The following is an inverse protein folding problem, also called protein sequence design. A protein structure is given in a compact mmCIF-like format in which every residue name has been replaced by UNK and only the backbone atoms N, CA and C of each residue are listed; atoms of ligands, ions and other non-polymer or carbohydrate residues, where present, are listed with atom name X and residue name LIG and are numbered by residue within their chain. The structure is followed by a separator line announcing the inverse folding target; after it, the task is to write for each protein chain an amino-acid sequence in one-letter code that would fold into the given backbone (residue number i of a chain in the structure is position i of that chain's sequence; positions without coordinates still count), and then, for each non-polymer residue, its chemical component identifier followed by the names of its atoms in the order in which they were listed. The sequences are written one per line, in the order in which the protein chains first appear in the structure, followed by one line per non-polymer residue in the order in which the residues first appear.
data_IF_344671825069
#
_entry.id   IF_344671825069
#
_cell.length_a   1.000
_cell.length_b   1.000
_cell.length_c   1.000
_cell.angle_alpha   90.00
_cell.angle_beta   90.00
_cell.angle_gamma   90.00
#
_symmetry.space_group_name_H-M   'P 1'
#
loop_
_entity.id
_entity.type
_entity.pdbx_description
1 polymer ?
#
# COMPACT_ATOMS: atom_id res chain seq x y z
N UNK A 1 -9.18 21.81 15.15
CA UNK A 1 -8.39 21.30 14.35
C UNK A 1 -9.03 20.02 13.33
N UNK A 2 -8.41 20.87 12.25
CA UNK A 2 -9.10 20.08 11.32
C UNK A 2 -8.29 18.62 11.06
N UNK A 3 -9.08 17.55 10.83
CA UNK A 3 -8.49 15.59 10.86
C UNK A 3 -7.42 15.79 9.20
N UNK A 4 -6.86 14.68 9.56
CA UNK A 4 -5.61 14.59 8.44
C UNK A 4 -6.41 14.39 7.26
N UNK A 5 -7.56 13.56 7.51
CA UNK A 5 -8.54 13.70 6.04
C UNK A 5 -8.50 15.42 5.67
N UNK A 6 -9.15 16.25 6.19
CA UNK A 6 -9.48 17.26 6.09
C UNK A 6 -8.84 18.04 5.44
N UNK A 7 -7.21 17.95 6.11
CA UNK A 7 -6.27 18.57 5.61
C UNK A 7 -5.27 18.32 4.24
N UNK A 8 -5.55 16.83 3.98
CA UNK A 8 -5.24 16.20 2.40
C UNK A 8 -6.18 16.27 1.36
N UNK A 9 -7.62 16.25 1.71
CA UNK A 9 -8.54 16.86 1.15
C UNK A 9 -8.88 18.25 0.32
N UNK A 10 -8.42 19.14 1.18
CA UNK A 10 -8.33 20.53 0.48
C UNK A 10 -7.13 20.74 -0.23
N UNK A 11 -6.19 20.02 0.16
CA UNK A 11 -5.02 20.35 -0.98
C UNK A 11 -5.04 19.52 -2.43
N UNK A 12 -5.74 17.90 -2.29
CA UNK A 12 -6.01 17.36 -3.49
C UNK A 12 -7.22 18.30 -3.85
N UNK A 13 -7.96 18.88 -3.76
CA UNK A 13 -9.51 19.41 -4.44
C UNK A 13 -8.90 21.11 -4.85
N UNK A 14 -7.45 21.28 -4.70
CA UNK A 14 -6.96 22.22 -5.02
C UNK A 14 -7.18 23.98 -4.63
N UNK A 15 -7.59 23.34 -2.92
CA UNK A 15 -7.78 23.98 -2.13
C UNK A 15 -7.20 24.70 -0.79
N UNK A 16 -5.39 24.98 -0.89
CA UNK A 16 -4.81 24.77 -0.11
C UNK A 16 -4.54 25.95 0.85
N UNK A 17 -5.54 26.73 0.71
CA UNK A 17 -5.73 28.14 1.53
C UNK A 17 -6.57 27.97 2.55
N UNK A 18 -7.35 26.21 2.90
CA UNK A 18 -8.05 25.71 3.89
C UNK A 18 -7.39 24.83 4.13
N UNK A 19 -6.45 24.83 4.28
CA UNK A 19 -5.53 23.45 4.75
C UNK A 19 -4.56 24.66 5.86
N UNK A 20 -4.78 23.77 7.49
CA UNK A 20 -4.05 24.67 8.01
C UNK A 20 -2.52 24.29 8.38
N UNK A 21 -2.09 23.92 7.51
CA UNK A 21 -0.72 22.66 7.31
C UNK A 21 -0.36 22.12 5.90
N UNK A 22 0.14 22.20 5.10
CA UNK A 22 0.64 21.31 4.07
C UNK A 22 0.71 19.90 4.93
N UNK A 23 -0.30 18.83 4.36
CA UNK A 23 -0.18 17.31 5.20
C UNK A 23 1.58 16.44 3.83
N UNK A 24 1.45 15.86 5.38
CA UNK A 24 2.14 14.89 5.00
C UNK A 24 2.09 13.31 4.95
N UNK A 25 2.14 12.78 3.62
CA UNK A 25 1.63 11.68 3.36
C UNK A 25 2.74 10.86 2.64
N UNK A 26 2.49 9.89 2.63
CA UNK A 26 3.20 9.00 1.65
C UNK A 26 2.07 8.00 0.30
N UNK A 27 2.19 8.45 -0.79
CA UNK A 27 1.04 7.79 -1.35
C UNK A 27 1.18 6.34 -2.60
N UNK A 28 2.92 5.95 -2.17
CA UNK A 28 3.27 4.17 -2.15
C UNK A 28 3.01 3.61 -1.26
N UNK A 29 4.12 2.28 -0.81
CA UNK A 29 4.02 1.73 0.29
C UNK A 29 4.74 2.61 1.30
N UNK A 30 3.87 2.26 2.56
CA UNK A 30 4.13 2.69 4.22
C UNK A 30 5.34 1.40 4.84
N UNK A 31 5.41 0.33 4.07
CA UNK A 31 6.03 -0.79 4.51
C UNK A 31 7.67 -0.80 5.13
N UNK A 32 7.91 -0.91 6.31
CA UNK A 32 9.59 -0.65 6.31
C UNK A 32 9.85 -2.25 7.72
N UNK A 33 11.14 -2.71 7.50
CA UNK A 33 11.01 -3.96 8.36
C UNK A 33 10.90 -3.81 9.95
N UNK A 34 10.90 -1.98 10.17
CA UNK A 34 10.92 -1.44 11.66
C UNK A 34 9.08 -1.64 12.27
N UNK A 35 8.59 -1.09 10.57
CA UNK A 35 6.80 -1.47 11.27
C UNK A 35 6.58 -2.35 11.15
N UNK A 36 7.11 -3.50 10.17
CA UNK A 36 6.30 -4.87 10.42
C UNK A 36 7.25 -5.47 11.89
N UNK A 37 8.14 -5.19 12.06
CA UNK A 37 8.83 -5.40 13.79
C UNK A 37 7.90 -4.83 14.78
N UNK A 38 7.62 -3.64 14.80
CA UNK A 38 6.57 -3.26 15.39
C UNK A 38 5.10 -3.21 15.89
N UNK A 39 4.41 -3.97 14.76
CA UNK A 39 2.85 -4.53 14.62
C UNK A 39 2.93 -5.77 14.82
N UNK A 40 3.93 -6.40 14.73
CA UNK A 40 3.85 -8.11 14.55
C UNK A 40 3.10 -8.49 12.96
N UNK A 41 4.09 -7.65 11.91
CA UNK A 41 2.59 -7.71 10.85
C UNK A 41 3.91 -7.47 9.36
N UNK A 42 4.20 -9.19 9.44
CA UNK A 42 5.53 -9.39 8.63
C UNK A 42 5.23 -9.82 7.40
N UNK A 43 6.01 -9.76 6.11
CA UNK A 43 5.60 -10.15 5.09
C UNK A 43 6.56 -11.62 4.66
N UNK A 44 5.86 -12.57 4.19
CA UNK A 44 4.28 -12.35 3.27
C UNK A 44 3.42 -12.28 4.35
N UNK A 45 2.94 -12.80 5.21
CA UNK A 45 1.86 -12.87 5.94
C UNK A 45 0.73 -11.36 5.81
N UNK A 46 1.64 -10.24 5.93
CA UNK A 46 0.67 -8.96 5.87
C UNK A 46 -0.26 -9.00 4.10
N UNK A 47 0.25 -9.57 3.19
CA UNK A 47 -0.33 -9.62 1.88
C UNK A 47 -1.51 -10.52 2.09
N UNK A 48 -2.02 -11.13 3.19
CA UNK A 48 -2.76 -12.28 2.56
C UNK A 48 -3.92 -12.16 3.65
N UNK A 49 -3.25 -11.30 5.25
CA UNK A 49 -4.39 -11.25 6.49
C UNK A 49 -4.43 -9.79 6.51
N UNK A 50 -6.34 -9.26 6.41
CA UNK A 50 -6.28 -8.35 6.25
C UNK A 50 -6.39 -7.66 7.72
N UNK A 51 -6.09 -8.49 8.99
CA UNK A 51 -5.91 -7.38 10.19
C UNK A 51 -4.69 -7.07 10.32
N UNK A 52 -3.37 -8.00 9.89
CA UNK A 52 -2.11 -7.61 9.74
C UNK A 52 -1.85 -6.71 8.52
N UNK A 53 -2.82 -6.62 7.41
CA UNK A 53 -2.31 -5.43 6.40
C UNK A 53 -3.11 -4.31 6.79
N UNK A 54 -4.03 -4.17 7.70
CA UNK A 54 -4.39 -2.89 8.57
C UNK A 54 -3.50 -2.60 9.60
N UNK A 55 -3.25 -3.54 10.47
CA UNK A 55 -1.58 -2.64 11.29
C UNK A 55 -1.14 -2.47 10.67
N UNK A 56 -0.32 -2.80 9.50
CA UNK A 56 1.19 -2.48 9.06
C UNK A 56 0.91 -1.20 8.61
N UNK A 57 0.14 -1.22 7.74
CA UNK A 57 -0.67 -0.02 6.98
C UNK A 57 -1.10 1.27 7.69
N UNK A 58 -1.45 1.02 9.56
CA UNK A 58 -1.79 2.42 9.99
C UNK A 58 -0.38 3.00 10.71
N UNK A 59 0.56 1.89 10.64
CA UNK A 59 2.01 2.45 11.73
C UNK A 59 2.69 3.73 11.20
N UNK A 60 2.59 4.12 10.01
CA UNK A 60 3.18 5.24 9.93
C UNK A 60 2.10 6.44 10.19
N UNK A 61 0.73 6.07 10.01
CA UNK A 61 0.42 7.16 10.73
C UNK A 61 0.50 7.20 12.16
N UNK A 62 0.76 6.27 12.82
CA UNK A 62 0.51 5.90 14.20
C UNK A 62 2.04 6.16 15.11
N UNK A 63 2.69 6.23 14.20
CA UNK A 63 4.28 6.05 15.05
C UNK A 63 5.04 7.54 14.18
N UNK A 64 4.78 7.96 12.90
CA UNK A 64 5.51 8.67 12.65
C UNK A 64 4.08 10.22 12.58
N UNK A 65 3.29 10.13 12.76
CA UNK A 65 1.87 11.36 12.65
C UNK A 65 1.98 11.65 11.12
N UNK A 66 2.07 10.94 9.91
CA UNK A 66 1.57 10.57 8.77
C UNK A 66 0.37 11.29 8.43
N UNK A 67 -0.15 12.06 7.53
CA UNK A 67 -1.34 12.20 7.26
C UNK A 67 -2.13 11.03 6.54
N UNK A 68 -2.17 10.05 6.48
CA UNK A 68 -2.56 8.88 5.49
C UNK A 68 -2.11 7.65 6.10
N UNK A 69 -3.02 6.47 6.13
CA UNK A 69 -2.50 4.84 6.45
C UNK A 69 -2.41 4.79 4.42
N UNK A 70 -1.46 3.19 4.38
CA UNK A 70 -1.32 2.79 2.49
C UNK A 70 -1.83 1.66 3.25
N UNK A 71 -2.47 1.16 2.20
CA UNK A 71 -2.56 -0.27 2.02
C UNK A 71 -3.50 -0.48 0.15
N UNK A 72 -2.69 -1.39 -0.69
CA UNK A 72 -2.08 -2.67 0.29
C UNK A 72 -0.66 -2.26 -0.04
N UNK A 73 0.49 -3.59 -0.10
CA UNK A 73 1.56 -2.82 0.45
C UNK A 73 2.43 -3.27 -1.41
N UNK A 74 1.94 -4.09 -2.32
CA UNK A 74 2.40 -4.10 -3.65
C UNK A 74 1.36 -3.49 -4.92
N UNK A 75 1.77 -3.94 -5.85
CA UNK A 75 1.10 -3.09 -7.13
C UNK A 75 0.24 -4.51 -7.91
N UNK A 76 0.46 -6.02 -7.14
CA UNK A 76 -0.12 -7.10 -8.33
C UNK A 76 -1.48 -7.62 -7.79
N UNK A 77 -1.91 -6.77 -7.07
CA UNK A 77 -3.69 -7.62 -6.41
C UNK A 77 -4.60 -7.60 -7.78
N UNK A 78 -4.35 -6.53 -8.32
CA UNK A 78 -5.40 -6.66 -9.70
C UNK A 78 -4.75 -7.93 -10.70
N UNK A 79 -3.54 -7.51 -11.08
CA UNK A 79 -3.55 -8.81 -11.93
C UNK A 79 -3.31 -10.16 -11.24
N UNK A 80 -3.60 -10.43 -9.98
CA UNK A 80 -3.93 -11.78 -9.55
C UNK A 80 -5.08 -12.02 -9.58
N UNK A 81 -5.92 -11.47 -9.67
CA UNK A 81 -7.43 -11.02 -10.15
C UNK A 81 -7.66 -11.42 -11.08
N UNK A 82 -6.49 -10.88 -11.66
CA UNK A 82 -6.80 -11.24 -13.72
C UNK A 82 -6.02 -12.87 -14.23
N UNK A 83 -5.43 -13.38 -13.17
CA UNK A 83 -5.09 -14.57 -13.47
C UNK A 83 -3.74 -15.29 -13.43
N UNK A 84 -2.81 -13.83 -13.24
CA UNK A 84 -1.20 -13.84 -12.58
C UNK A 84 -1.10 -14.89 -11.75
N UNK A 85 0.11 -15.75 -11.73
CA UNK A 85 0.66 -16.39 -10.88
C UNK A 85 1.90 -15.23 -10.11
N UNK A 86 1.45 -15.15 -9.13
CA UNK A 86 2.67 -14.17 -8.34
C UNK A 86 3.43 -14.86 -7.14
N UNK A 87 4.39 -14.73 -7.10
CA UNK A 87 5.66 -14.68 -6.27
C UNK A 87 5.34 -13.71 -5.15
N UNK A 88 4.94 -14.43 -3.88
CA UNK A 88 5.39 -13.75 -2.91
C UNK A 88 6.69 -13.77 -2.14
N UNK A 89 7.90 -14.47 -2.56
CA UNK A 89 9.18 -14.60 -2.37
C UNK A 89 9.26 -15.16 -0.82
N UNK A 90 8.05 -16.53 -0.22
CA UNK A 90 8.31 -17.46 0.58
C UNK A 90 9.87 -16.87 1.45
N UNK A 91 9.90 -17.07 2.79
CA UNK A 91 11.33 -16.72 2.98
C UNK A 91 12.46 -15.45 3.34
N UNK A 92 12.14 -14.49 2.88
CA UNK A 92 12.38 -13.22 2.18
C UNK A 92 11.47 -12.22 2.13
N UNK A 93 12.22 -11.01 2.93
CA UNK A 93 11.49 -9.66 2.48
C UNK A 93 11.78 -9.12 1.28
N UNK A 94 10.56 -8.89 0.38
CA UNK A 94 10.70 -8.42 -1.14
C UNK A 94 9.11 -8.34 -1.17
N UNK A 95 8.96 -7.19 -2.03
CA UNK A 95 7.71 -7.02 -2.77
C UNK A 95 7.43 -8.21 -3.77
N UNK A 96 5.77 -8.37 -3.78
CA UNK A 96 5.24 -10.06 -4.85
C UNK A 96 5.69 -9.24 -5.82
N UNK A 97 5.66 -10.21 -7.29
CA UNK A 97 5.78 -10.03 -8.24
C UNK A 97 5.31 -10.89 -9.19
N UNK A 98 4.55 -10.96 -10.33
CA UNK A 98 4.61 -11.78 -11.35
C UNK A 98 5.24 -12.58 -11.59
N UNK A 99 5.13 -13.64 -11.63
CA UNK A 99 6.29 -15.21 -11.99
C UNK A 99 6.55 -14.59 -13.17
N UNK A 100 5.13 -14.92 -14.22
CA UNK A 100 5.43 -15.41 -15.66
C UNK A 100 4.39 -14.42 -16.23
N UNK A 101 4.67 -13.72 -17.55
CA UNK A 101 3.49 -12.87 -18.50
C UNK A 101 2.33 -13.95 -18.89
N UNK A 102 1.20 -13.81 -18.56
CA UNK A 102 -0.13 -14.61 -19.02
C UNK A 102 -0.33 -14.55 -20.49
N UNK A 103 -0.10 -12.82 -20.77
CA UNK A 103 -0.23 -12.69 -22.32
C UNK A 103 0.79 -12.14 -22.65
N UNK A 104 1.50 -12.96 -23.95
CA UNK A 104 3.00 -12.78 -24.32
C UNK A 104 2.62 -11.98 -25.84
N UNK A 105 1.51 -12.03 -26.60
CA UNK A 105 0.96 -11.60 -27.78
C UNK A 105 -0.43 -10.78 -27.54
N UNK A 106 -0.52 -9.91 -28.65
CA UNK A 106 -1.89 -9.00 -28.41
C UNK A 106 -2.98 -9.74 -28.46
N UNK A 107 -3.03 -11.10 -29.65
CA UNK A 107 -3.58 -11.44 -29.83
C UNK A 107 -4.37 -12.34 -29.11
N UNK A 108 -3.81 -12.93 -27.75
CA UNK A 108 -4.38 -13.26 -26.52
C UNK A 108 -4.99 -12.68 -25.83
N UNK A 109 -5.03 -11.28 -26.03
CA UNK A 109 -5.97 -10.51 -24.92
C UNK A 109 -7.58 -10.58 -25.85
N UNK A 110 -8.56 -11.31 -24.59
CA UNK A 110 -9.90 -11.16 -25.15
C UNK A 110 -10.07 -10.14 -24.02
N UNK A 111 -10.81 -9.11 -24.61
CA UNK A 111 -11.47 -7.74 -23.94
C UNK A 111 -12.68 -7.90 -24.19
#
# INVERSE_FOLDING_TARGET
MASSYDLFMAVLDGRPGEADRTPCVNTTSVATLGFMDAYDAHWPAAHHDAEKMARLGSAAHRLCDLDNVSVPFCMTVEAEVFGSVIDFHEGSVRWPSIREFQITKPSELEM
#
